data_IF_734495509250
#
_entry.id   IF_734495509250
#
_cell.length_a   1.000
_cell.length_b   1.000
_cell.length_c   1.000
_cell.angle_alpha   90.00
_cell.angle_beta   90.00
_cell.angle_gamma   90.00
#
_symmetry.space_group_name_H-M   'P 1'
#
loop_
_entity.id
_entity.type
_entity.pdbx_description
1 polymer ?
#
# COMPACT_ATOMS: atom_id res chain seq x y z
N UNK A 1 0.28 -5.72 9.53
CA UNK A 1 0.20 -4.20 9.28
C UNK A 1 -0.83 -3.42 9.03
N UNK A 2 -1.57 -3.10 10.20
CA UNK A 2 -2.91 -2.61 9.62
C UNK A 2 -4.08 -3.20 8.85
N UNK A 3 -4.19 -4.79 8.36
CA UNK A 3 -4.67 -4.96 7.75
C UNK A 3 -6.37 -4.79 8.29
N UNK A 4 -7.15 -4.99 7.31
CA UNK A 4 -8.68 -4.52 8.10
C UNK A 4 -9.43 -6.13 7.80
N UNK A 5 -9.73 -6.01 8.55
CA UNK A 5 -10.81 -7.66 8.82
C UNK A 5 -10.99 -8.33 7.19
N UNK A 6 -11.70 -7.57 6.55
CA UNK A 6 -12.35 -8.09 4.86
C UNK A 6 -10.98 -8.02 4.09
N UNK A 7 -10.30 -7.31 4.06
CA UNK A 7 -9.03 -7.41 3.47
C UNK A 7 -8.05 -8.89 3.84
N UNK A 8 -7.83 -9.16 5.16
CA UNK A 8 -7.41 -10.08 5.94
C UNK A 8 -8.20 -11.45 5.64
N UNK A 9 -9.77 -11.91 5.81
CA UNK A 9 -10.00 -12.79 4.80
C UNK A 9 -9.62 -13.10 3.48
N UNK A 10 -9.57 -11.87 2.54
CA UNK A 10 -9.38 -12.35 1.01
C UNK A 10 -7.99 -12.41 0.98
N UNK A 11 -6.88 -12.09 1.24
CA UNK A 11 -5.54 -12.35 1.53
C UNK A 11 -5.59 -13.81 1.93
N UNK A 12 -6.02 -14.45 3.38
CA UNK A 12 -6.05 -15.06 3.75
C UNK A 12 -6.57 -16.45 3.17
N UNK A 13 -7.81 -16.59 2.43
CA UNK A 13 -8.14 -17.10 1.14
C UNK A 13 -7.31 -17.78 -0.34
N UNK A 14 -6.58 -16.07 -0.12
CA UNK A 14 -5.69 -16.29 -1.39
C UNK A 14 -3.97 -17.28 -1.06
N UNK A 15 -4.17 -17.36 0.51
CA UNK A 15 -2.77 -18.36 1.29
C UNK A 15 -3.27 -19.76 1.58
N UNK A 16 -4.64 -19.83 1.35
CA UNK A 16 -5.02 -21.17 1.88
C UNK A 16 -4.82 -21.33 3.76
N UNK A 17 -5.06 -20.05 4.10
CA UNK A 17 -5.10 -20.06 5.79
C UNK A 17 -6.41 -20.63 6.07
N UNK A 18 -6.61 -21.32 6.70
CA UNK A 18 -7.77 -22.17 7.56
C UNK A 18 -8.26 -20.96 8.79
N UNK A 19 -6.74 -20.45 9.09
CA UNK A 19 -6.64 -20.04 11.10
C UNK A 19 -5.61 -19.15 10.78
N UNK A 20 -6.27 -18.05 11.25
CA UNK A 20 -5.35 -16.27 10.79
C UNK A 20 -5.42 -15.55 12.36
N UNK A 21 -4.01 -14.51 12.71
CA UNK A 21 -4.47 -13.76 13.57
C UNK A 21 -3.86 -12.55 13.07
N UNK A 22 -4.43 -11.47 12.85
CA UNK A 22 -4.00 -10.15 12.63
C UNK A 22 -3.50 -9.62 13.72
N UNK A 23 -3.22 -9.63 14.50
CA UNK A 23 -2.73 -9.49 15.72
C UNK A 23 -1.62 -9.85 16.13
N UNK A 24 -1.23 -11.54 15.73
CA UNK A 24 -0.01 -11.71 15.49
C UNK A 24 0.82 -11.02 14.78
N UNK A 25 2.34 -10.43 15.24
CA UNK A 25 3.07 -9.80 14.30
C UNK A 25 3.76 -10.86 13.18
N UNK A 26 3.83 -11.65 13.08
CA UNK A 26 4.68 -12.64 11.85
C UNK A 26 3.61 -12.64 10.69
N UNK A 27 2.05 -12.98 11.25
CA UNK A 27 0.97 -12.81 10.40
C UNK A 27 1.01 -12.20 9.96
N UNK A 28 1.04 -11.42 10.54
CA UNK A 28 0.10 -9.76 9.97
C UNK A 28 1.47 -8.95 9.17
N UNK A 29 2.48 -9.65 9.37
CA UNK A 29 3.86 -9.21 8.77
C UNK A 29 3.77 -9.42 7.18
N UNK A 30 3.37 -11.13 7.32
CA UNK A 30 3.39 -12.14 6.32
C UNK A 30 2.21 -11.64 5.67
N UNK A 31 0.92 -11.40 6.03
CA UNK A 31 -0.03 -10.84 4.74
C UNK A 31 0.08 -9.20 4.33
N UNK A 32 0.61 -8.52 4.89
CA UNK A 32 0.77 -7.00 4.99
C UNK A 32 1.72 -7.27 3.39
N UNK A 33 2.80 -7.77 3.97
CA UNK A 33 3.81 -7.75 2.63
C UNK A 33 3.33 -8.39 1.20
N UNK A 34 2.60 -9.74 1.11
CA UNK A 34 1.51 -9.71 0.34
C UNK A 34 0.63 -8.97 -0.19
N UNK A 35 -0.09 -8.11 0.46
CA UNK A 35 -0.89 -7.49 0.16
C UNK A 35 -0.78 -6.56 -0.56
N UNK A 36 0.52 -5.95 -0.14
CA UNK A 36 1.36 -4.71 -0.22
C UNK A 36 2.19 -5.16 -2.51
N UNK A 37 2.31 -6.25 -1.97
CA UNK A 37 3.12 -6.73 -3.52
C UNK A 37 2.01 -7.13 -4.33
N UNK A 38 0.89 -7.23 -3.98
CA UNK A 38 -0.18 -7.53 -5.30
C UNK A 38 -0.93 -6.28 -5.50
N UNK A 39 -0.82 -5.30 -4.69
CA UNK A 39 -0.64 -3.94 -5.28
C UNK A 39 -0.19 -3.22 -6.06
N UNK A 40 1.25 -3.14 -5.70
CA UNK A 40 2.28 -2.91 -6.36
C UNK A 40 2.24 -3.50 -7.74
N UNK A 41 2.06 -4.64 -7.70
CA UNK A 41 2.12 -5.66 -9.08
C UNK A 41 1.16 -4.94 -10.18
N UNK A 42 -0.14 -4.68 -9.37
CA UNK A 42 -1.97 -4.12 -9.87
C UNK A 42 -1.30 -2.90 -10.35
N UNK A 43 -0.65 -2.09 -10.17
CA UNK A 43 -0.36 -0.64 -9.98
C UNK A 43 0.71 0.09 -10.45
N UNK A 44 1.24 -0.84 -11.71
CA UNK A 44 2.53 -0.97 -12.84
C UNK A 44 3.91 -0.71 -11.53
N UNK A 45 4.44 -1.52 -10.87
CA UNK A 45 5.18 -1.07 -9.51
C UNK A 45 5.59 0.01 -9.09
N UNK A 46 4.50 0.68 -9.12
CA UNK A 46 5.00 1.81 -8.84
C UNK A 46 4.04 1.75 -7.14
N UNK A 47 5.57 2.27 -5.95
CA UNK A 47 4.62 2.23 -4.78
C UNK A 47 3.80 2.98 -4.57
N UNK A 48 3.95 4.42 -5.04
CA UNK A 48 3.25 5.16 -4.81
C UNK A 48 2.03 5.25 -5.22
N UNK A 49 1.34 4.64 -5.91
CA UNK A 49 0.05 3.92 -6.58
C UNK A 49 -0.15 3.15 -5.59
N UNK A 50 0.81 2.29 -4.88
CA UNK A 50 0.44 0.95 -4.24
C UNK A 50 0.15 1.50 -2.69
N UNK A 51 1.00 2.88 -2.09
CA UNK A 51 0.23 3.25 -1.19
C UNK A 51 -0.91 4.00 -0.67
N UNK A 52 -1.37 4.20 -1.84
CA UNK A 52 -2.38 5.47 -1.76
C UNK A 52 -3.61 3.82 -2.02
N UNK A 53 -3.47 2.72 -2.53
CA UNK A 53 -4.66 1.91 -2.65
C UNK A 53 -4.64 1.32 -1.12
N UNK A 54 -3.16 0.88 -1.14
CA UNK A 54 -3.13 0.15 0.77
C UNK A 54 -3.99 0.55 1.90
N UNK A 55 -3.82 2.36 1.67
CA UNK A 55 -4.69 2.89 2.96
C UNK A 55 -6.14 3.25 2.26
N UNK A 56 -6.17 3.90 1.44
CA UNK A 56 -7.27 4.44 0.82
C UNK A 56 -8.47 3.34 0.01
N UNK A 57 -7.80 1.87 -0.28
CA UNK A 57 -8.35 0.84 -0.64
C UNK A 57 -8.67 1.12 -2.07
N UNK A 58 -8.05 -0.73 -3.10
CA UNK A 58 -8.05 -0.02 -4.59
C UNK A 58 -8.82 -0.12 -5.28
N UNK A 59 -10.61 0.05 -4.82
CA UNK A 59 -11.48 0.43 -5.34
C UNK A 59 -11.65 1.72 -5.40
N UNK A 60 -11.24 2.58 -4.50
CA UNK A 60 -11.28 3.64 -4.45
C UNK A 60 -10.10 4.16 -5.07
N UNK A 61 -8.92 3.86 -5.41
CA UNK A 61 -7.91 4.28 -6.18
C UNK A 61 -8.68 4.23 -7.42
N UNK A 62 -8.98 3.37 -7.94
CA UNK A 62 -9.69 2.79 -9.25
C UNK A 62 -10.55 4.10 -9.72
N UNK A 63 -10.99 4.58 -8.24
CA UNK A 63 -12.04 5.76 -8.90
C UNK A 63 -11.79 6.56 -9.25
N UNK A 64 -10.90 7.65 -8.18
CA UNK A 64 -10.31 8.31 -7.90
C UNK A 64 -9.22 8.57 -9.77
N UNK A 65 -8.84 7.42 -10.00
CA UNK A 65 -7.66 7.63 -11.36
C UNK A 65 -8.80 7.39 -12.31
N UNK A 66 -10.04 7.44 -12.50
CA UNK A 66 -10.53 7.79 -13.58
C UNK A 66 -11.31 9.09 -13.49
N UNK A 67 -11.31 9.57 -12.30
CA UNK A 67 -11.89 10.90 -11.96
C UNK A 67 -10.95 11.95 -12.30
N UNK A 68 -9.52 11.81 -11.55
CA UNK A 68 -9.00 12.69 -11.16
C UNK A 68 -7.25 12.74 -11.74
N UNK A 69 -6.50 11.20 -12.57
CA UNK A 69 -5.69 11.44 -13.32
C UNK A 69 -5.81 11.94 -14.36
N UNK A 70 -4.57 12.47 -14.79
CA UNK A 70 -4.42 13.18 -16.15
C UNK A 70 -3.26 13.47 -16.92
N UNK A 71 -2.54 12.06 -16.67
CA UNK A 71 -1.09 11.71 -16.92
C UNK A 71 -0.36 12.49 -16.50
N UNK A 72 -0.47 13.08 -15.19
CA UNK A 72 0.61 14.27 -14.22
C UNK A 72 0.08 12.85 -12.93
N UNK A 73 1.30 12.33 -12.34
CA UNK A 73 0.81 11.73 -11.10
C UNK A 73 0.92 12.70 -9.29
N UNK A 74 2.04 13.83 -9.76
CA UNK A 74 1.83 14.90 -8.48
C UNK A 74 0.52 15.84 -8.87
N UNK A 75 0.22 15.76 -9.73
CA UNK A 75 -1.38 16.71 -10.02
C UNK A 75 -2.13 15.81 -9.23
N UNK A 76 -2.33 14.62 -9.54
CA UNK A 76 -3.34 13.77 -9.10
C UNK A 76 -3.33 13.66 -7.85
N UNK A 77 -2.17 13.32 -7.13
CA UNK A 77 -1.78 13.77 -5.97
C UNK A 77 -2.28 14.72 -4.69
N UNK A 78 -2.47 15.78 -5.43
CA UNK A 78 -2.75 16.94 -4.80
C UNK A 78 -4.55 17.18 -5.13
N UNK A 79 -4.86 16.49 -6.56
CA UNK A 79 -6.19 16.34 -6.47
C UNK A 79 -7.09 15.40 -5.60
N UNK A 80 -6.44 14.75 -5.17
CA UNK A 80 -7.00 13.45 -4.43
C UNK A 80 -7.56 13.85 -3.23
N UNK A 81 -9.19 13.72 -3.05
CA UNK A 81 -9.98 14.27 -2.26
C UNK A 81 -9.98 14.27 -0.67
N UNK A 82 -9.41 12.91 -0.78
CA UNK A 82 -9.25 12.28 0.74
C UNK A 82 -7.99 12.42 1.28
N UNK A 83 -7.90 13.24 2.32
CA UNK A 83 -5.88 13.64 3.27
C UNK A 83 -5.62 12.31 3.27
N UNK A 84 -6.21 11.90 4.41
CA UNK A 84 -5.57 10.44 4.99
C UNK A 84 -4.18 9.57 3.59
N UNK A 85 -5.18 9.17 2.33
CA UNK A 85 -4.60 8.43 1.35
C UNK A 85 -3.12 9.02 0.79
N UNK A 86 -3.62 10.39 0.68
CA UNK A 86 -2.72 11.57 0.18
C UNK A 86 -1.49 11.78 1.09
N UNK A 87 -1.22 11.67 2.39
CA UNK A 87 -0.71 12.09 2.99
C UNK A 87 0.25 10.96 3.60
N UNK A 88 -0.50 9.36 3.57
CA UNK A 88 -0.10 8.15 3.40
C UNK A 88 1.06 8.26 2.57
N UNK A 89 0.74 8.22 1.14
CA UNK A 89 1.59 8.51 0.29
C UNK A 89 3.09 8.89 0.23
N UNK A 90 2.85 10.11 0.66
CA UNK A 90 3.90 11.10 0.99
C UNK A 90 4.88 10.44 2.10
N UNK A 91 4.27 10.36 3.26
CA UNK A 91 5.03 9.73 4.01
C UNK A 91 5.77 8.00 4.38
N UNK A 92 4.84 7.13 2.94
CA UNK A 92 5.56 6.01 2.78
C UNK A 92 6.87 6.31 1.66
N UNK A 93 6.56 7.20 0.62
CA UNK A 93 7.38 6.97 -0.08
C UNK A 93 8.93 7.74 0.83
N UNK A 94 8.29 8.80 1.53
CA UNK A 94 9.72 9.18 2.25
C UNK A 94 10.68 8.53 3.34
N UNK A 95 9.78 7.70 4.26
CA UNK A 95 10.05 6.51 5.32
C UNK A 95 10.96 5.86 3.67
N UNK A 96 10.25 4.81 3.03
CA UNK A 96 11.14 4.40 2.04
C UNK A 96 12.36 4.91 1.36
N UNK A 97 12.64 5.77 0.97
CA UNK A 97 13.95 6.41 0.51
C UNK A 97 15.01 6.46 1.95
N UNK A 98 14.25 6.93 3.27
CA UNK A 98 15.04 7.15 3.85
C UNK A 98 15.57 5.83 4.60
N UNK A 99 14.68 4.70 4.10
CA UNK A 99 15.30 2.75 4.92
C UNK A 99 16.66 2.75 4.17
N UNK A 100 15.82 2.85 2.94
CA UNK A 100 16.86 2.93 1.25
C UNK A 100 18.20 3.55 1.64
N UNK A 101 18.44 4.59 2.15
CA UNK A 101 19.64 4.75 2.39
C UNK A 101 20.22 4.51 3.25
N UNK A 102 19.39 4.17 4.64
CA UNK A 102 20.13 3.42 5.99
C UNK A 102 20.86 2.17 5.49
N UNK A 103 19.77 1.44 4.59
CA UNK A 103 20.35 0.68 4.23
C UNK A 103 22.11 0.18 3.40
N UNK A 104 21.92 1.18 2.90
CA UNK A 104 23.04 1.48 2.16
C UNK A 104 24.45 1.56 2.90
N UNK A 105 23.81 2.63 4.11
CA UNK A 105 25.12 2.89 5.37
C UNK A 105 25.45 1.90 6.43
N UNK A 106 24.39 0.93 6.29
CA UNK A 106 24.68 -0.34 7.15
C UNK A 106 25.26 -1.62 6.29
N UNK A 107 25.44 -1.43 5.34
CA UNK A 107 26.24 -2.09 4.50
C UNK A 107 27.65 -2.01 3.68
N UNK A 108 28.08 -0.60 4.73
CA UNK A 108 29.61 -0.55 5.10
C UNK A 108 30.47 -0.88 5.98
#
# INVERSE_FOLDING_TARGET
>A
MQIMGPTGKEIAKRMNLDSYSLFDPEVSIEMGARFLRYLVASNGNSLQWASIAYNGGPGNLRKWKRNHYRGDFNHFLEELPIKEPRDYCRIVSSNYYNYQNLRKYKNL
#
